data_IF_537807706946
#
_entry.id   IF_537807706946
#
_cell.length_a   1.000
_cell.length_b   1.000
_cell.length_c   1.000
_cell.angle_alpha   90.00
_cell.angle_beta   90.00
_cell.angle_gamma   90.00
#
_symmetry.space_group_name_H-M   'P 1'
#
loop_
_entity.id
_entity.type
_entity.pdbx_description
1 polymer ?
#
# COMPACT_ATOMS: atom_id res chain seq x y z
N UNK A 1 4.01 9.31 -21.09
CA UNK A 1 4.72 9.34 -21.96
C UNK A 1 5.34 7.67 -22.45
N UNK A 2 5.11 6.99 -23.36
CA UNK A 2 5.82 5.32 -23.21
C UNK A 2 6.85 5.23 -23.89
N UNK A 3 7.19 6.13 -24.89
CA UNK A 3 8.22 6.37 -25.44
C UNK A 3 8.54 4.81 -26.39
N UNK A 4 7.74 4.18 -26.90
CA UNK A 4 7.14 3.07 -27.89
C UNK A 4 6.54 3.49 -29.09
N UNK A 5 7.55 2.61 -30.06
CA UNK A 5 6.93 2.95 -31.69
C UNK A 5 5.92 1.83 -31.56
N UNK A 6 3.91 2.09 -31.56
CA UNK A 6 3.64 0.73 -32.43
C UNK A 6 3.54 0.14 -33.70
N UNK A 7 3.56 -1.03 -33.94
CA UNK A 7 3.87 -1.82 -34.71
C UNK A 7 2.48 -2.08 -34.82
N UNK A 8 1.53 -1.84 -36.28
CA UNK A 8 0.20 -2.44 -36.45
C UNK A 8 0.12 -3.86 -37.39
N UNK A 9 -0.57 -4.46 -37.60
CA UNK A 9 -0.31 -5.48 -38.16
C UNK A 9 -2.21 -5.38 -39.55
N UNK A 10 -2.92 -4.46 -39.68
CA UNK A 10 -3.81 -4.06 -39.80
C UNK A 10 -5.30 -5.01 -39.23
N UNK A 11 -4.40 -5.73 -38.16
CA UNK A 11 -5.74 -6.42 -37.53
C UNK A 11 -5.14 -6.24 -35.75
N UNK A 12 -4.09 -6.23 -35.40
CA UNK A 12 -3.71 -6.09 -33.55
C UNK A 12 -2.57 -5.29 -34.01
N UNK A 13 -2.27 -3.77 -33.04
CA UNK A 13 -0.99 -3.33 -32.56
C UNK A 13 -0.40 -3.72 -31.83
N UNK A 14 0.75 -4.09 -31.88
CA UNK A 14 2.10 -4.70 -31.15
C UNK A 14 2.94 -3.56 -30.74
N UNK A 15 3.35 -3.50 -29.56
CA UNK A 15 4.05 -3.05 -28.74
C UNK A 15 5.09 -3.69 -28.18
N UNK A 16 6.32 -3.24 -28.87
CA UNK A 16 7.64 -3.66 -28.45
C UNK A 16 8.61 -3.11 -27.04
N UNK A 17 8.28 -3.95 -25.98
CA UNK A 17 8.67 -3.63 -24.70
C UNK A 17 10.18 -4.19 -24.61
N UNK A 18 11.32 -3.38 -24.38
CA UNK A 18 12.71 -3.97 -24.37
C UNK A 18 12.70 -4.62 -22.74
N UNK A 19 13.26 -5.61 -22.05
CA UNK A 19 13.83 -6.17 -21.10
C UNK A 19 14.46 -4.66 -19.91
N UNK A 20 13.55 -4.75 -19.03
CA UNK A 20 14.30 -3.58 -18.05
C UNK A 20 15.54 -4.16 -17.81
N UNK A 21 16.86 -3.04 -17.81
CA UNK A 21 18.05 -3.09 -17.55
C UNK A 21 17.92 -3.38 -15.86
N UNK A 22 18.76 -3.75 -15.22
CA UNK A 22 19.00 -4.74 -13.87
C UNK A 22 19.59 -3.21 -12.95
N UNK A 23 20.18 -2.18 -13.46
CA UNK A 23 20.24 -1.14 -12.83
C UNK A 23 18.39 -0.25 -12.78
N UNK A 24 17.46 -0.23 -13.96
CA UNK A 24 16.38 -0.22 -13.92
C UNK A 24 15.13 -0.59 -12.88
N UNK A 25 15.35 -2.13 -12.83
CA UNK A 25 14.97 -2.87 -11.72
C UNK A 25 15.11 -2.38 -10.60
N UNK A 26 16.74 -2.37 -10.45
CA UNK A 26 17.07 -1.92 -8.66
C UNK A 26 16.39 -0.29 -8.52
N UNK A 27 16.06 0.62 -9.56
CA UNK A 27 15.50 1.90 -8.88
C UNK A 27 14.04 2.08 -8.85
N UNK A 28 12.99 0.52 -9.67
CA UNK A 28 11.95 0.26 -9.25
C UNK A 28 11.76 -0.28 -7.89
N UNK A 29 12.68 -1.01 -7.33
CA UNK A 29 12.45 -1.50 -6.00
C UNK A 29 12.76 -0.68 -4.77
N UNK A 30 13.30 0.64 -5.18
CA UNK A 30 13.70 1.74 -4.67
C UNK A 30 12.71 2.61 -3.96
N UNK A 31 11.58 2.76 -5.38
CA UNK A 31 10.25 3.65 -5.76
C UNK A 31 9.08 2.87 -4.81
N UNK A 32 8.98 1.28 -5.23
CA UNK A 32 8.38 0.55 -4.46
C UNK A 32 8.22 0.41 -2.53
N UNK A 33 9.51 0.31 -2.12
CA UNK A 33 10.12 0.59 -1.06
C UNK A 33 9.54 2.01 -0.06
N UNK A 34 9.72 2.90 -1.26
CA UNK A 34 9.40 4.02 -0.73
C UNK A 34 7.69 4.41 -0.46
N UNK A 35 7.57 4.07 -1.25
CA UNK A 35 5.39 3.70 -1.72
C UNK A 35 5.07 2.99 -0.02
N UNK A 36 5.72 1.98 0.09
CA UNK A 36 5.31 1.14 0.81
C UNK A 36 5.54 1.49 2.40
N UNK A 37 6.29 2.32 2.75
CA UNK A 37 6.74 3.25 3.53
C UNK A 37 5.57 4.40 4.05
N UNK A 38 5.25 5.33 3.14
CA UNK A 38 4.57 6.15 2.81
C UNK A 38 3.06 5.52 2.63
N UNK A 39 2.95 4.40 2.52
CA UNK A 39 1.70 3.68 3.26
C UNK A 39 1.50 3.31 4.59
N UNK A 40 2.19 2.92 4.87
CA UNK A 40 2.08 2.56 6.38
C UNK A 40 2.26 3.83 7.27
N UNK A 41 2.80 4.53 6.89
CA UNK A 41 2.43 6.05 7.70
C UNK A 41 1.35 6.74 7.82
N UNK A 42 0.68 6.72 6.48
CA UNK A 42 -0.77 6.65 6.54
C UNK A 42 -1.76 5.86 7.05
N UNK A 43 -1.43 4.60 7.39
CA UNK A 43 -2.56 4.05 8.13
C UNK A 43 -2.01 3.82 9.30
N UNK A 44 -0.70 4.49 9.62
CA UNK A 44 -0.67 5.04 11.44
C UNK A 44 -1.42 6.26 12.10
N UNK A 45 -1.29 7.33 10.82
CA UNK A 45 -2.20 8.16 10.75
C UNK A 45 -3.86 8.12 11.00
N UNK A 46 -4.38 7.57 10.04
CA UNK A 46 -5.81 7.29 10.25
C UNK A 46 -5.77 6.50 11.56
N UNK A 47 -4.89 5.61 11.89
CA UNK A 47 -5.48 4.55 13.32
C UNK A 47 -5.57 6.13 14.59
N UNK A 48 -4.35 6.75 14.65
CA UNK A 48 -4.47 8.06 15.36
C UNK A 48 -5.89 8.77 15.58
N UNK A 49 -6.07 9.06 14.14
CA UNK A 49 -7.83 10.04 13.50
C UNK A 49 -8.85 9.17 14.29
N UNK A 50 -8.52 8.01 14.14
CA UNK A 50 -9.89 6.80 14.65
C UNK A 50 -9.53 6.61 16.27
N UNK A 51 -8.48 6.63 16.58
CA UNK A 51 -7.98 6.61 18.15
C UNK A 51 -8.99 7.88 18.78
N UNK A 52 -8.32 9.09 18.18
CA UNK A 52 -8.67 10.48 19.20
C UNK A 52 -10.60 10.50 18.88
N UNK A 53 -11.15 10.48 17.78
CA UNK A 53 -12.17 10.50 17.82
C UNK A 53 -13.01 9.40 18.53
N UNK A 54 -12.85 8.30 18.89
CA UNK A 54 -13.07 7.43 20.04
C UNK A 54 -12.91 7.82 21.50
N UNK A 55 -12.08 8.22 21.28
CA UNK A 55 -11.63 8.99 22.66
C UNK A 55 -12.62 10.54 23.04
N UNK A 56 -13.15 11.05 22.17
CA UNK A 56 -14.09 11.99 21.99
C UNK A 56 -15.34 11.36 22.56
N UNK A 57 -15.96 10.37 21.96
CA UNK A 57 -16.85 9.82 21.82
C UNK A 57 -17.19 9.14 23.21
N UNK A 58 -16.47 8.95 23.68
CA UNK A 58 -16.21 8.33 25.09
C UNK A 58 -16.55 9.71 26.07
N UNK A 59 -15.71 10.47 26.03
CA UNK A 59 -15.88 11.74 26.85
C UNK A 59 -17.41 11.88 26.65
N UNK A 60 -17.86 12.48 25.51
CA UNK A 60 -19.44 12.74 25.21
C UNK A 60 -20.10 11.60 25.34
N UNK A 61 -20.11 10.39 25.82
CA UNK A 61 -20.88 9.38 26.58
C UNK A 61 -21.48 8.87 25.75
N UNK A 62 -21.42 9.11 24.35
CA UNK A 62 -21.70 8.11 23.09
C UNK A 62 -21.41 6.39 23.54
N UNK A 63 -20.37 6.42 23.55
CA UNK A 63 -19.73 4.60 23.61
C UNK A 63 -19.37 4.68 25.15
N UNK A 64 -19.85 3.37 25.17
CA UNK A 64 -19.71 2.64 26.59
C UNK A 64 -18.05 2.02 26.85
N UNK A 65 -17.89 2.03 27.94
CA UNK A 65 -16.41 1.71 28.65
C UNK A 65 -15.91 0.26 27.72
N UNK A 66 -16.58 -0.27 27.87
CA UNK A 66 -16.64 -1.66 27.19
C UNK A 66 -16.21 -1.97 25.66
N UNK A 67 -17.04 -0.72 25.29
CA UNK A 67 -17.42 -0.49 23.44
C UNK A 67 -16.16 -0.23 23.27
N UNK A 68 -15.93 0.94 23.99
CA UNK A 68 -14.60 1.42 23.62
C UNK A 68 -13.18 0.61 23.71
N UNK A 69 -13.07 -0.09 24.84
CA UNK A 69 -12.06 -1.43 24.45
C UNK A 69 -12.22 -1.98 23.47
N UNK A 70 -13.44 -2.65 22.89
CA UNK A 70 -13.48 -3.80 22.10
C UNK A 70 -13.16 -2.72 20.75
N UNK A 71 -13.80 -1.59 20.32
CA UNK A 71 -13.35 -0.56 19.23
C UNK A 71 -11.51 -0.49 19.07
N UNK A 72 -11.21 0.14 20.01
CA UNK A 72 -9.47 0.07 20.49
C UNK A 72 -8.37 -0.81 19.82
N UNK A 73 -9.55 -1.88 20.20
CA UNK A 73 -8.81 -3.69 19.72
C UNK A 73 -8.60 -3.75 18.33
N UNK A 74 -9.78 -3.67 18.06
CA UNK A 74 -10.31 -3.78 16.62
C UNK A 74 -9.70 -2.92 15.48
N UNK A 75 -9.23 -1.47 15.86
CA UNK A 75 -8.59 -0.31 15.26
C UNK A 75 -7.28 -0.28 15.17
N UNK A 76 -6.46 -1.94 16.52
CA UNK A 76 -4.95 -1.75 16.39
C UNK A 76 -5.22 -3.47 15.52
N UNK A 77 -5.63 -4.31 15.16
CA UNK A 77 -5.96 -5.05 14.76
C UNK A 77 -6.33 -4.87 13.30
N UNK A 78 -6.72 -4.19 12.92
CA UNK A 78 -6.80 -3.65 11.48
C UNK A 78 -5.33 -3.08 11.24
N UNK A 79 -5.46 -1.87 11.66
CA UNK A 79 -3.23 -1.43 11.64
C UNK A 79 -3.11 -2.53 11.26
N UNK A 80 -2.80 -3.24 12.25
CA UNK A 80 -1.25 -4.66 12.09
C UNK A 80 -1.92 -5.42 11.16
N UNK A 81 -3.31 -5.56 10.13
CA UNK A 81 -3.12 -6.29 9.48
C UNK A 81 -2.88 -5.60 8.20
N UNK A 82 -3.54 -4.35 8.20
CA UNK A 82 -2.93 -4.18 6.69
C UNK A 82 -1.52 -3.42 6.59
N UNK A 83 -0.94 -3.04 7.62
CA UNK A 83 0.69 -2.94 7.54
C UNK A 83 1.09 -4.17 7.32
N UNK A 84 0.91 -5.74 7.56
CA UNK A 84 1.52 -6.86 6.88
C UNK A 84 0.49 -7.19 5.68
N UNK A 85 -0.28 -6.65 5.19
CA UNK A 85 -0.81 -6.71 3.93
C UNK A 85 0.11 -5.90 2.95
N UNK A 86 0.56 -4.47 3.30
CA UNK A 86 1.35 -3.74 2.65
C UNK A 86 3.07 -3.92 2.86
N UNK A 87 3.31 -5.01 3.43
CA UNK A 87 4.37 -5.93 3.66
C UNK A 87 4.77 -6.91 2.52
N UNK A 88 3.31 -7.21 2.84
CA UNK A 88 3.41 -8.57 1.41
C UNK A 88 3.38 -8.22 0.21
N UNK A 89 2.55 -7.36 -0.19
CA UNK A 89 2.27 -6.69 -1.88
C UNK A 89 3.70 -5.69 -1.76
N UNK A 90 4.32 -5.16 -1.70
CA UNK A 90 6.01 -4.96 -1.01
C UNK A 90 6.56 -6.06 -1.84
N UNK A 91 6.47 -7.12 -1.37
CA UNK A 91 7.72 -8.27 -1.25
C UNK A 91 7.29 -9.36 -2.45
N UNK A 92 6.07 -9.00 -2.66
CA UNK A 92 5.63 -10.16 -3.73
C UNK A 92 5.83 -8.91 -5.17
N UNK A 93 6.08 -7.42 -5.16
CA UNK A 93 6.66 -6.54 -6.36
C UNK A 93 7.50 -6.27 -6.50
N UNK A 94 8.40 -6.60 -5.31
CA UNK A 94 9.89 -6.52 -5.42
C UNK A 94 10.74 -8.11 -6.04
N UNK A 95 9.48 -8.87 -5.82
CA UNK A 95 10.04 -10.68 -6.28
C UNK A 95 9.96 -10.29 -8.33
N UNK A 96 8.70 -9.81 -7.99
CA UNK A 96 8.02 -9.77 -9.54
C UNK A 96 9.05 -8.62 -10.26
N UNK A 97 9.51 -7.38 -10.40
CA UNK A 97 10.66 -6.91 -10.21
C UNK A 97 11.69 -7.37 -10.74
N UNK A 98 12.59 -8.34 -9.71
CA UNK A 98 13.74 -9.03 -10.21
C UNK A 98 13.61 -10.33 -10.87
N UNK A 99 12.30 -10.94 -10.92
CA UNK A 99 12.52 -12.33 -11.60
C UNK A 99 12.21 -12.13 -13.32
N UNK A 100 13.17 -12.66 -13.82
CA UNK A 100 13.25 -12.80 -15.80
C UNK A 100 12.19 -13.54 -16.34
#
# INVERSE_FOLDING_TARGET
>A
DLGINPQSDGKVIRLIFPSLSEERRRELVKEVNKMAEECKVAIRSIRRDAMDKLKASKKDAEIAEDDFKKLEKDTQNLTDKYCKETDTVCEDKKKEIMEI
#
